data_IF_839379881733
#
_entry.id   IF_839379881733
#
_cell.length_a   1.000
_cell.length_b   1.000
_cell.length_c   1.000
_cell.angle_alpha   90.00
_cell.angle_beta   90.00
_cell.angle_gamma   90.00
#
_symmetry.space_group_name_H-M   'P 1'
#
loop_
_entity.id
_entity.type
_entity.pdbx_description
1 polymer ?
#
# COMPACT_ATOMS: atom_id res chain seq x y z
N UNK A 1 -22.34 16.46 14.41
CA UNK A 1 -21.48 16.28 13.35
C UNK A 1 -20.26 16.79 13.80
N UNK A 2 -19.37 16.10 14.43
CA UNK A 2 -18.16 16.50 15.00
C UNK A 2 -17.08 14.84 15.30
N UNK A 3 -16.77 14.44 14.47
CA UNK A 3 -15.53 13.14 14.66
C UNK A 3 -15.29 12.63 13.18
N UNK A 4 -14.63 13.69 12.28
CA UNK A 4 -14.04 13.67 11.20
C UNK A 4 -12.64 14.15 11.05
N UNK A 5 -11.76 14.64 12.24
CA UNK A 5 -10.56 15.14 11.82
C UNK A 5 -10.00 14.96 12.78
N UNK A 6 -9.58 13.28 13.14
CA UNK A 6 -8.54 12.79 13.35
C UNK A 6 -7.81 11.29 13.09
N UNK A 7 -8.03 11.07 11.62
CA UNK A 7 -7.75 9.50 11.17
C UNK A 7 -6.57 10.01 10.25
N UNK A 8 -5.35 10.16 10.67
CA UNK A 8 -4.35 10.75 10.13
C UNK A 8 -4.30 9.90 8.19
N UNK A 9 -5.34 9.78 7.51
CA UNK A 9 -5.20 8.87 6.26
C UNK A 9 -5.85 9.34 5.19
N UNK A 10 -5.45 9.53 4.06
CA UNK A 10 -5.77 10.17 2.66
C UNK A 10 -6.67 9.32 2.15
N UNK A 11 -8.45 9.27 2.26
CA UNK A 11 -9.26 8.43 1.39
C UNK A 11 -9.31 9.05 0.12
N UNK A 12 -8.56 8.24 -0.60
CA UNK A 12 -8.59 8.57 -2.36
C UNK A 12 -10.21 8.28 -3.23
N UNK A 13 -11.00 9.77 -3.00
CA UNK A 13 -12.04 9.89 -3.71
C UNK A 13 -12.01 10.17 -4.78
N UNK A 14 -11.90 8.86 -5.63
CA UNK A 14 -11.89 8.94 -7.20
C UNK A 14 -12.92 7.78 -7.75
N UNK A 15 -14.02 7.87 -8.87
CA UNK A 15 -14.43 6.92 -9.62
C UNK A 15 -14.10 5.63 -9.87
N UNK A 16 -13.23 5.73 -10.52
CA UNK A 16 -12.68 4.35 -10.83
C UNK A 16 -12.51 3.91 -9.77
N UNK A 17 -11.83 4.01 -8.28
CA UNK A 17 -11.23 3.30 -6.91
C UNK A 17 -12.76 3.09 -6.96
N UNK A 18 -13.87 3.93 -6.74
CA UNK A 18 -14.88 3.26 -6.33
C UNK A 18 -15.43 2.51 -7.34
N UNK A 19 -15.65 2.41 -8.58
CA UNK A 19 -16.22 1.08 -9.01
C UNK A 19 -14.70 -0.30 -9.51
N UNK A 20 -13.28 -0.03 -9.07
CA UNK A 20 -13.03 -0.99 -8.48
C UNK A 20 -13.17 -1.74 -6.99
N UNK A 21 -13.51 -0.89 -6.16
CA UNK A 21 -14.12 -1.00 -4.68
C UNK A 21 -15.18 -2.04 -5.09
N UNK A 22 -16.30 -1.65 -5.90
CA UNK A 22 -17.70 -2.39 -6.10
C UNK A 22 -16.73 -3.65 -6.53
N UNK A 23 -15.94 -4.15 -7.76
CA UNK A 23 -15.91 -5.53 -7.71
C UNK A 23 -15.10 -6.38 -6.64
N UNK A 24 -13.97 -5.35 -5.93
CA UNK A 24 -13.45 -5.84 -4.55
C UNK A 24 -14.47 -6.68 -3.69
N UNK A 25 -15.42 -5.95 -3.46
CA UNK A 25 -16.17 -5.98 -2.30
C UNK A 25 -17.33 -7.08 -2.95
N UNK A 26 -18.15 -7.82 -4.13
CA UNK A 26 -18.77 -8.55 -4.68
C UNK A 26 -18.10 -9.76 -4.09
N UNK A 27 -18.41 -10.56 -3.72
CA UNK A 27 -17.91 -12.62 -3.60
C UNK A 27 -18.06 -13.12 -4.73
N UNK A 28 -18.86 -12.57 -5.59
CA UNK A 28 -19.00 -13.23 -7.03
C UNK A 28 -17.93 -13.04 -7.78
N UNK A 29 -17.29 -11.43 -7.40
CA UNK A 29 -16.25 -11.67 -8.87
C UNK A 29 -15.27 -12.23 -8.73
N UNK A 30 -14.94 -13.30 -9.86
CA UNK A 30 -14.28 -13.94 -10.52
C UNK A 30 -12.34 -13.59 -10.10
N UNK A 31 -11.58 -14.63 -9.84
CA UNK A 31 -10.19 -14.65 -9.87
C UNK A 31 -9.35 -13.15 -10.15
N UNK A 32 -9.59 -13.48 -11.80
CA UNK A 32 -9.50 -12.59 -12.41
C UNK A 32 -9.42 -11.61 -12.35
N UNK A 33 -10.58 -11.54 -12.34
CA UNK A 33 -10.89 -9.50 -12.45
C UNK A 33 -10.97 -9.14 -10.78
N UNK A 34 -11.07 -9.94 -9.95
CA UNK A 34 -10.29 -9.39 -8.70
C UNK A 34 -8.88 -8.87 -8.56
N UNK A 35 -8.41 -9.76 -9.22
CA UNK A 35 -6.77 -9.50 -9.63
C UNK A 35 -6.41 -8.57 -10.08
N UNK A 36 -7.17 -7.79 -11.30
CA UNK A 36 -7.34 -6.72 -11.94
C UNK A 36 -7.95 -5.51 -11.61
N UNK A 37 -8.76 -5.90 -10.52
CA UNK A 37 -9.07 -4.58 -9.77
C UNK A 37 -8.20 -4.19 -8.62
N UNK A 38 -8.07 -5.07 -8.34
CA UNK A 38 -6.66 -4.60 -6.89
C UNK A 38 -5.59 -4.33 -7.47
N UNK A 39 -5.30 -4.51 -8.73
CA UNK A 39 -4.15 -3.92 -9.31
C UNK A 39 -4.25 -2.31 -9.25
N UNK A 40 -5.29 -2.26 -10.16
CA UNK A 40 -6.18 -1.10 -10.65
C UNK A 40 -5.97 -0.41 -9.43
N UNK A 41 -6.47 -0.68 -8.21
CA UNK A 41 -6.65 0.13 -7.06
C UNK A 41 -5.30 0.56 -6.66
N UNK A 42 -4.20 -0.42 -6.47
CA UNK A 42 -2.81 -0.44 -6.13
C UNK A 42 -2.60 0.85 -7.23
N UNK A 43 -2.36 0.87 -8.29
CA UNK A 43 -1.72 2.04 -9.51
C UNK A 43 -2.82 3.34 -9.29
N UNK A 44 -4.00 3.13 -8.98
CA UNK A 44 -4.49 5.05 -8.35
C UNK A 44 -3.99 5.31 -7.31
N UNK A 45 -3.42 4.23 -6.13
CA UNK A 45 -3.34 4.83 -4.49
C UNK A 45 -2.27 5.04 -5.06
N UNK A 46 -1.08 4.56 -5.32
CA UNK A 46 0.31 4.80 -5.88
C UNK A 46 0.38 6.53 -7.06
N UNK A 47 -0.74 6.31 -7.61
CA UNK A 47 -0.43 7.75 -8.40
C UNK A 47 -1.04 9.23 -7.57
N UNK A 48 -1.67 8.98 -6.29
CA UNK A 48 -2.16 9.81 -5.80
C UNK A 48 -1.12 10.23 -4.81
N UNK A 49 -0.16 8.87 -3.86
CA UNK A 49 0.66 8.99 -2.80
C UNK A 49 2.21 9.67 -3.47
N UNK A 50 2.04 9.43 -5.20
CA UNK A 50 3.43 9.58 -5.46
C UNK A 50 3.55 11.12 -5.91
N UNK A 51 2.36 12.05 -5.72
CA UNK A 51 2.41 13.53 -5.90
C UNK A 51 3.64 14.12 -5.55
N UNK A 52 4.18 13.45 -3.48
CA UNK A 52 5.00 13.93 -3.02
C UNK A 52 6.28 13.66 -3.40
N UNK A 53 6.54 12.80 -4.23
CA UNK A 53 8.00 12.54 -5.23
C UNK A 53 8.92 13.89 -5.86
N UNK A 54 10.09 14.30 -5.31
CA UNK A 54 10.76 14.91 -5.56
C UNK A 54 11.71 14.18 -6.87
N UNK A 55 11.26 14.98 -8.18
CA UNK A 55 11.60 15.19 -9.27
C UNK A 55 12.85 15.45 -9.70
N UNK A 56 14.11 15.07 -10.55
CA UNK A 56 15.51 15.48 -10.59
C UNK A 56 14.92 15.83 -12.07
N UNK A 57 15.98 17.09 -12.10
CA UNK A 57 16.20 17.84 -13.31
C UNK A 57 17.19 16.93 -14.15
N UNK A 58 17.10 16.64 -15.54
CA UNK A 58 18.14 16.03 -16.34
C UNK A 58 18.27 16.35 -17.54
N UNK A 59 19.21 16.26 -18.68
CA UNK A 59 19.18 16.81 -19.95
C UNK A 59 18.90 15.70 -20.96
N UNK A 60 17.96 15.21 -21.79
CA UNK A 60 18.38 14.74 -22.78
C UNK A 60 18.26 15.45 -24.28
N UNK A 61 18.93 14.47 -25.01
CA UNK A 61 18.94 14.66 -27.04
C UNK A 61 17.64 14.46 -27.90
N UNK A 62 16.80 15.25 -27.82
CA UNK A 62 15.56 15.09 -28.49
C UNK A 62 16.01 14.31 -30.06
N UNK A 63 14.96 13.42 -30.94
CA UNK A 63 15.47 13.21 -31.90
C UNK A 63 15.53 14.18 -33.29
N UNK A 64 15.30 15.16 -33.09
CA UNK A 64 15.71 16.41 -33.60
C UNK A 64 17.09 17.21 -33.33
N UNK A 65 18.14 16.68 -32.37
CA UNK A 65 19.08 17.07 -32.00
C UNK A 65 18.73 18.37 -31.35
N UNK A 66 18.20 18.68 -30.65
CA UNK A 66 17.88 19.64 -29.61
C UNK A 66 18.34 19.16 -27.88
N UNK A 67 18.76 19.89 -27.45
CA UNK A 67 18.61 19.83 -25.95
C UNK A 67 17.54 19.74 -24.99
N UNK A 68 16.72 19.29 -24.66
CA UNK A 68 15.63 19.65 -23.26
C UNK A 68 15.85 19.33 -21.92
N UNK A 69 15.60 20.02 -20.97
CA UNK A 69 15.71 19.57 -19.61
C UNK A 69 14.57 18.90 -19.61
N UNK A 70 14.68 18.00 -18.82
CA UNK A 70 13.27 16.63 -18.36
C UNK A 70 13.28 16.74 -16.99
N UNK A 71 12.32 15.97 -16.38
CA UNK A 71 12.05 16.13 -15.51
C UNK A 71 12.32 14.25 -15.15
N UNK A 72 13.53 13.55 -14.30
CA UNK A 72 13.43 12.42 -14.10
C UNK A 72 12.33 11.61 -12.83
N UNK A 73 12.24 10.61 -13.32
CA UNK A 73 11.55 9.84 -11.74
C UNK A 73 13.23 9.99 -10.72
N UNK A 74 12.47 9.46 -9.53
CA UNK A 74 14.02 9.17 -8.79
C UNK A 74 13.98 7.74 -8.44
N UNK A 75 15.03 7.19 -8.68
CA UNK A 75 15.71 6.00 -8.41
C UNK A 75 15.97 5.72 -6.76
N UNK A 76 15.26 6.34 -5.92
CA UNK A 76 15.12 6.13 -4.37
C UNK A 76 13.95 5.61 -4.06
N UNK A 77 12.83 5.42 -4.87
CA UNK A 77 11.16 4.50 -4.71
C UNK A 77 12.06 3.33 -4.38
N UNK A 78 11.24 2.64 -3.33
CA UNK A 78 11.31 0.95 -2.74
C UNK A 78 10.08 0.69 -2.99
N UNK A 79 9.30 -0.60 -3.06
CA UNK A 79 8.61 -1.11 -3.10
C UNK A 79 8.20 -2.30 -2.04
N UNK A 80 7.58 -2.35 -1.00
CA UNK A 80 7.71 -3.38 -0.15
C UNK A 80 6.19 -4.20 -0.11
N UNK A 81 5.60 -5.31 -0.73
CA UNK A 81 4.65 -5.57 -0.56
C UNK A 81 4.63 -6.53 0.75
N UNK A 82 3.69 -6.46 1.66
CA UNK A 82 3.43 -7.77 2.69
C UNK A 82 2.67 -8.76 2.08
N UNK A 83 3.89 -10.08 2.18
CA UNK A 83 3.08 -11.46 1.57
C UNK A 83 1.67 -11.68 2.55
N UNK A 84 1.18 -12.32 1.58
CA UNK A 84 0.63 -12.50 0.03
C UNK A 84 -0.05 -11.36 -0.16
N UNK A 85 -0.79 -11.16 0.12
CA UNK A 85 -1.93 -9.80 -0.51
C UNK A 85 -1.30 -8.45 -1.76
N UNK A 86 -0.24 -7.93 -0.60
CA UNK A 86 0.80 -6.97 -1.51
C UNK A 86 0.88 -7.30 -2.67
N UNK A 87 0.94 -8.41 -3.11
CA UNK A 87 1.55 -8.89 -4.64
C UNK A 87 0.74 -8.28 -5.31
N UNK A 88 -1.10 -8.42 -5.19
CA UNK A 88 -1.91 -7.18 -5.99
C UNK A 88 -1.73 -6.36 -6.31
N UNK A 89 -1.31 -5.46 -5.26
CA UNK A 89 -0.76 -4.18 -5.33
C UNK A 89 0.12 -3.90 -6.70
N UNK A 90 1.79 -4.67 -6.10
CA UNK A 90 2.82 -4.67 -6.68
C UNK A 90 2.59 -4.69 -8.11
N UNK A 91 1.39 -5.35 -9.20
CA UNK A 91 1.57 -6.00 -10.22
C UNK A 91 1.09 -4.70 -10.91
N UNK A 92 -0.22 -3.28 -9.87
CA UNK A 92 -0.65 -2.13 -10.66
C UNK A 92 0.41 -1.57 -10.75
N UNK A 93 1.65 -1.24 -9.91
CA UNK A 93 2.82 -0.25 -9.32
C UNK A 93 3.72 -0.60 -10.52
N UNK A 94 3.95 -1.76 -10.47
CA UNK A 94 5.79 -1.55 -11.00
C UNK A 94 5.44 -0.93 -12.96
N UNK A 95 4.32 -1.13 -13.13
CA UNK A 95 5.03 -0.27 -14.38
C UNK A 95 4.90 0.84 -14.52
N UNK A 96 4.68 1.88 -13.86
CA UNK A 96 4.75 3.29 -13.36
C UNK A 96 6.04 3.33 -12.82
N UNK A 97 7.06 2.52 -11.99
CA UNK A 97 8.46 2.66 -11.45
C UNK A 97 9.37 1.41 -12.24
N UNK A 98 9.59 1.23 -12.98
CA UNK A 98 10.19 0.11 -13.42
C UNK A 98 11.42 -0.17 -13.38
N UNK A 99 12.03 -1.25 -12.93
CA UNK A 99 13.50 -1.06 -12.09
C UNK A 99 13.41 -0.58 -10.39
N UNK A 100 12.29 -0.71 -10.12
CA UNK A 100 12.50 0.02 -8.41
C UNK A 100 12.85 -1.19 -7.68
N UNK A 101 13.54 -1.24 -6.84
CA UNK A 101 13.73 -2.47 -6.36
C UNK A 101 12.45 -2.77 -5.38
N UNK A 102 12.37 -3.90 -5.36
CA UNK A 102 11.17 -4.18 -4.54
C UNK A 102 11.57 -5.50 -3.31
N UNK A 103 11.31 -5.31 -2.09
CA UNK A 103 11.51 -5.15 -0.55
C UNK A 103 10.43 -6.47 -0.29
N UNK A 104 10.17 -7.44 0.13
CA UNK A 104 9.38 -8.27 0.46
C UNK A 104 9.35 -8.51 1.91
N UNK A 105 8.31 -8.42 2.80
CA UNK A 105 8.10 -8.91 4.36
C UNK A 105 6.81 -9.91 4.26
N UNK A 106 6.98 -11.47 4.82
CA UNK A 106 6.16 -12.03 4.88
C UNK A 106 5.48 -11.93 6.26
N UNK A 107 4.37 -12.19 6.76
CA UNK A 107 3.97 -12.37 7.88
C UNK A 107 2.67 -13.15 8.61
N UNK A 108 3.00 -14.19 8.88
CA UNK A 108 1.46 -15.00 9.50
C UNK A 108 0.84 -14.07 10.88
N UNK A 109 -0.18 -13.98 11.10
CA UNK A 109 -0.41 -14.51 12.90
C UNK A 109 -0.30 -15.67 12.96
N UNK A 110 0.14 -15.47 14.76
CA UNK A 110 0.53 -16.57 15.51
C UNK A 110 -1.22 -17.39 15.67
N UNK A 111 -1.17 -18.65 15.42
CA UNK A 111 -2.28 -18.88 16.02
C UNK A 111 -2.97 -18.88 17.42
N UNK A 112 -2.30 -19.01 18.33
CA UNK A 112 -2.27 -18.69 19.88
C UNK A 112 -2.43 -17.59 20.18
N UNK A 113 -1.34 -17.21 19.81
CA UNK A 113 -1.15 -15.31 20.85
C UNK A 113 -1.98 -14.18 19.48
N UNK A 114 -2.40 -14.65 18.48
CA UNK A 114 -2.81 -13.63 17.68
C UNK A 114 -1.24 -12.39 17.47
N UNK A 115 -0.03 -12.32 17.61
CA UNK A 115 0.58 -11.49 17.07
C UNK A 115 0.93 -11.94 16.16
N UNK A 116 1.91 -10.64 15.16
CA UNK A 116 2.41 -10.84 13.94
C UNK A 116 3.65 -11.26 13.97
N UNK A 117 3.69 -12.46 13.38
CA UNK A 117 4.95 -13.21 13.04
C UNK A 117 5.93 -13.08 11.60
N UNK A 118 7.10 -12.51 11.37
CA UNK A 118 7.31 -12.50 10.54
C UNK A 118 8.57 -13.87 10.31
N UNK A 119 7.94 -14.13 8.80
CA UNK A 119 8.62 -15.89 8.29
C UNK A 119 9.24 -15.29 7.46
N UNK A 120 9.29 -13.93 6.91
CA UNK A 120 10.54 -13.49 5.62
C UNK A 120 10.51 -11.97 5.57
N UNK A 121 11.72 -11.98 5.18
CA UNK A 121 12.29 -10.97 5.19
C UNK A 121 13.45 -10.91 4.62
N UNK A 122 13.32 -9.98 2.83
CA UNK A 122 13.65 -9.35 1.82
C UNK A 122 14.28 -7.99 2.09
N UNK A 123 14.82 -7.13 2.55
CA UNK A 123 15.19 -5.52 2.18
C UNK A 123 16.45 -5.08 1.76
N UNK A 124 16.31 -4.17 0.88
CA UNK A 124 17.57 -3.69 -0.09
C UNK A 124 17.77 -2.18 1.19
N UNK A 125 18.50 -1.74 0.48
CA UNK A 125 19.80 -0.85 1.81
C UNK A 125 17.94 0.41 1.64
N UNK A 126 17.49 1.17 2.60
CA UNK A 126 16.16 1.65 2.67
C UNK A 126 16.13 3.18 3.33
N UNK A 127 18.16 3.68 3.45
CA UNK A 127 18.47 4.94 4.33
C UNK A 127 18.28 5.84 3.02
N UNK A 128 17.67 6.45 3.55
CA UNK A 128 17.21 7.74 2.13
C UNK A 128 16.43 7.70 1.18
N UNK A 129 16.10 6.27 1.02
CA UNK A 129 14.62 5.87 0.21
C UNK A 129 13.12 6.18 0.61
N UNK A 130 12.68 6.51 -0.53
CA UNK A 130 10.93 6.67 -0.75
C UNK A 130 10.07 5.43 -0.45
N UNK A 131 9.61 4.83 0.55
CA UNK A 131 9.19 3.64 0.74
C UNK A 131 7.84 3.47 0.92
N UNK A 132 7.04 2.53 -0.24
CA UNK A 132 5.77 2.44 -0.20
C UNK A 132 5.68 1.12 0.37
N UNK A 133 4.36 1.03 1.39
CA UNK A 133 4.14 -0.17 2.16
C UNK A 133 2.74 -0.55 1.39
N UNK A 134 3.07 -1.96 0.93
CA UNK A 134 1.58 -2.12 0.03
C UNK A 134 0.71 -3.37 0.81
N UNK A 135 0.11 -3.10 1.83
CA UNK A 135 -1.14 -3.92 2.68
C UNK A 135 -2.33 -3.80 2.15
N UNK A 136 -2.78 -4.24 1.69
CA UNK A 136 -4.36 -4.46 0.89
C UNK A 136 -5.42 -3.91 2.07
N UNK A 137 -4.93 -4.71 3.55
CA UNK A 137 -6.16 -4.48 4.41
C UNK A 137 -5.40 -4.42 6.00
N UNK A 138 -5.53 -2.97 5.53
CA UNK A 138 -5.78 -3.11 7.11
C UNK A 138 -6.68 -3.06 8.42
N UNK A 139 -6.70 -3.74 8.57
CA UNK A 139 -7.65 -4.15 9.65
C UNK A 139 -7.50 -3.73 11.17
N UNK A 140 -6.44 -4.50 11.70
CA UNK A 140 -6.16 -4.18 13.25
C UNK A 140 -4.69 -3.14 13.36
N UNK A 141 -4.15 -3.15 12.13
CA UNK A 141 -2.77 -2.72 12.44
C UNK A 141 -1.54 -3.32 12.35
N UNK A 142 -1.55 -4.50 12.87
CA UNK A 142 -0.50 -5.29 13.76
C UNK A 142 0.45 -5.90 12.26
N UNK A 143 0.54 -6.61 11.40
CA UNK A 143 1.23 -6.40 10.83
C UNK A 143 1.57 -5.29 9.91
N UNK A 144 1.12 -4.43 9.54
CA UNK A 144 1.10 -3.12 9.08
C UNK A 144 2.76 -2.16 9.73
N UNK A 145 2.00 -2.19 11.33
CA UNK A 145 3.35 -2.23 11.88
C UNK A 145 4.54 -2.55 12.36
N UNK A 146 4.35 -4.17 12.47
CA UNK A 146 5.89 -4.98 12.54
C UNK A 146 6.22 -4.10 11.72
N UNK A 147 5.96 -3.93 10.53
CA UNK A 147 6.90 -3.75 9.02
C UNK A 147 7.14 -2.42 8.91
N UNK A 148 6.34 -1.26 9.56
CA UNK A 148 6.28 -0.18 9.25
C UNK A 148 8.02 0.62 10.53
N UNK A 149 7.85 -0.73 11.49
CA UNK A 149 9.15 -0.02 12.36
C UNK A 149 9.88 -0.69 12.21
N UNK A 150 10.22 -2.01 11.64
CA UNK A 150 11.79 -2.22 10.71
C UNK A 150 11.84 -1.30 9.65
N UNK A 151 11.35 -0.72 8.83
CA UNK A 151 11.48 -0.21 8.07
C UNK A 151 11.59 1.65 8.71
N UNK A 152 11.31 2.07 9.42
CA UNK A 152 12.32 3.20 9.90
C UNK A 152 13.09 3.12 10.95
N UNK A 153 13.26 2.22 11.09
CA UNK A 153 15.04 1.59 11.91
C UNK A 153 15.88 1.81 10.79
N UNK A 154 15.47 1.71 9.61
CA UNK A 154 16.68 1.91 8.64
C UNK A 154 16.27 3.10 7.70
N UNK A 155 15.77 3.97 8.63
CA UNK A 155 16.32 5.72 8.55
C UNK A 155 15.43 6.21 6.72
N UNK A 156 14.64 5.64 6.39
CA UNK A 156 13.95 5.93 4.85
C UNK A 156 13.79 7.86 4.86
N UNK A 157 13.62 8.25 3.50
CA UNK A 157 13.63 9.75 3.09
C UNK A 157 12.33 9.67 3.69
N UNK A 158 11.54 9.12 2.92
CA UNK A 158 9.96 8.73 3.52
C UNK A 158 9.53 7.74 3.67
N UNK A 159 7.90 6.97 4.50
CA UNK A 159 7.22 6.14 4.75
C UNK A 159 5.95 6.13 4.64
N UNK A 160 5.72 5.96 2.99
CA UNK A 160 3.95 5.42 2.74
C UNK A 160 3.27 4.44 2.92
N UNK A 161 2.01 4.24 3.66
CA UNK A 161 1.08 2.80 3.63
C UNK A 161 -0.13 3.20 2.29
N UNK A 162 0.20 2.42 1.74
CA UNK A 162 -1.18 1.73 0.83
C UNK A 162 -2.55 0.85 1.27
N UNK A 163 -3.24 1.05 1.31
CA UNK A 163 -3.95 0.10 1.58
C UNK A 163 -5.74 0.55 0.62
N UNK A 164 -6.24 -0.95 0.46
CA UNK A 164 -7.63 -1.06 -0.42
C UNK A 164 -8.72 -0.05 1.00
N UNK A 165 -8.64 -1.22 1.76
CA UNK A 165 -9.66 -0.99 3.14
C UNK A 165 -8.48 -0.63 4.68
N UNK A 166 -9.16 0.12 5.01
CA UNK A 166 -8.66 0.28 6.46
C UNK A 166 -9.99 0.55 7.49
N UNK A 167 -10.11 -0.31 8.32
CA UNK A 167 -10.43 0.31 9.72
C UNK A 167 -9.85 1.08 10.40
N UNK A 168 -10.74 2.23 11.27
CA UNK A 168 -10.23 2.66 11.81
C UNK A 168 -9.58 2.47 13.40
N UNK A 169 -9.54 1.46 13.57
CA UNK A 169 -8.74 0.61 14.91
C UNK A 169 -7.41 0.32 14.03
N UNK A 170 -6.95 0.27 13.45
CA UNK A 170 -5.65 -0.04 12.19
C UNK A 170 -5.12 1.64 12.46
N UNK A 171 -6.30 2.31 11.20
CA UNK A 171 -5.59 3.92 11.35
C UNK A 171 -4.75 4.12 12.77
N UNK A 172 -5.63 4.14 13.48
CA UNK A 172 -5.12 4.61 14.79
C UNK A 172 -3.79 3.80 15.40
N UNK A 173 -3.50 2.43 15.21
CA UNK A 173 -2.72 1.66 15.55
C UNK A 173 -1.52 2.02 14.58
N UNK A 174 -1.63 2.33 13.15
CA UNK A 174 -0.43 3.24 12.52
C UNK A 174 -0.04 4.19 13.02
N UNK A 175 -1.19 5.06 13.29
CA UNK A 175 -0.52 6.69 14.01
C UNK A 175 0.11 6.61 14.79
N UNK A 176 -0.26 5.70 16.01
CA UNK A 176 0.31 5.38 17.24
C UNK A 176 1.82 5.29 17.00
N UNK A 177 2.29 4.10 16.23
CA UNK A 177 3.22 3.16 16.17
C UNK A 177 4.13 4.00 15.12
N UNK A 178 4.32 4.88 13.75
CA UNK A 178 4.34 5.32 12.72
C UNK A 178 3.76 6.30 12.71
N UNK A 179 3.58 7.74 13.62
CA UNK A 179 3.20 8.72 13.32
C UNK A 179 3.50 9.45 12.07
N UNK A 180 4.80 9.36 11.48
CA UNK A 180 5.23 9.79 9.98
C UNK A 180 5.20 9.56 8.60
N UNK A 181 3.95 8.29 9.23
CA UNK A 181 3.85 7.30 7.63
C UNK A 181 2.47 8.11 7.34
N UNK A 182 2.69 8.30 5.66
CA UNK A 182 1.11 8.66 5.01
C UNK A 182 0.88 7.50 4.68
N UNK A 183 -0.52 7.90 5.09
CA UNK A 183 -1.98 6.69 4.61
C UNK A 183 -2.62 7.07 3.64
N UNK A 184 -2.55 6.20 2.28
CA UNK A 184 -3.47 6.25 1.83
C UNK A 184 -4.49 5.24 1.62
N UNK A 185 -5.78 5.09 1.14
CA UNK A 185 -6.60 4.16 1.09
C UNK A 185 -7.43 3.99 0.53
N UNK A 186 -8.16 3.34 -0.51
CA UNK A 186 -9.16 3.51 -1.27
C UNK A 186 -11.08 3.84 -0.22
N UNK A 187 -10.92 2.87 0.95
CA UNK A 187 -12.18 3.45 1.77
C UNK A 187 -11.49 3.30 3.21
N UNK A 188 -12.28 3.98 4.22
CA UNK A 188 -12.27 3.86 5.42
C UNK A 188 -13.62 2.58 6.04
N UNK A 189 -13.54 1.74 6.35
CA UNK A 189 -14.79 1.04 6.59
C UNK A 189 -14.93 1.21 8.19
N UNK A 190 -16.43 0.53 8.87
CA UNK A 190 -17.11 1.24 9.89
C UNK A 190 -16.19 -0.14 11.59
N UNK A 191 -15.70 -0.82 11.12
CA UNK A 191 -14.69 -1.54 11.75
C UNK A 191 -14.63 -2.79 11.45
N UNK A 192 -14.40 -3.83 12.39
CA UNK A 192 -13.82 -4.83 12.77
C UNK A 192 -14.89 -6.37 13.18
N UNK A 193 -15.70 -7.22 12.24
CA UNK A 193 -15.93 -8.09 12.99
C UNK A 193 -15.29 -9.22 14.26
N UNK A 194 -16.24 -10.13 15.40
CA UNK A 194 -15.95 -10.82 16.47
C UNK A 194 -14.24 -11.48 16.17
N UNK A 195 -13.65 -11.87 14.64
CA UNK A 195 -12.76 -12.58 13.97
C UNK A 195 -11.83 -11.59 13.41
N UNK A 196 -11.75 -10.25 13.46
CA UNK A 196 -10.84 -9.13 13.13
C UNK A 196 -11.00 -8.85 11.61
N UNK A 197 -12.20 -9.46 10.86
CA UNK A 197 -11.98 -9.30 9.25
C UNK A 197 -12.59 -7.51 9.45
N UNK A 198 -12.35 -7.15 8.58
CA UNK A 198 -12.96 -5.32 8.26
C UNK A 198 -14.47 -5.76 7.79
N UNK A 199 -15.47 -4.77 8.45
CA UNK A 199 -16.66 -4.48 8.09
C UNK A 199 -17.47 -3.48 7.44
N UNK A 200 -17.90 -2.85 6.06
CA UNK A 200 -18.55 -4.25 5.10
C UNK A 200 -17.45 -5.37 4.66
N UNK A 201 -16.05 -4.13 4.90
CA UNK A 201 -14.99 -5.65 4.15
C UNK A 201 -14.94 -5.94 2.14
N UNK A 202 -14.30 -6.96 2.14
CA UNK A 202 -13.87 -7.60 0.83
C UNK A 202 -13.50 -9.05 1.05
N UNK A 203 -13.49 -9.30 2.78
CA UNK A 203 -13.01 -10.58 2.82
C UNK A 203 -11.54 -10.99 2.77
N UNK A 204 -11.01 -11.89 2.70
CA UNK A 204 -9.37 -12.15 2.47
C UNK A 204 -8.62 -12.25 1.37
N UNK A 205 -8.18 -10.57 1.42
CA UNK A 205 -7.59 -10.54 -0.16
C UNK A 205 -6.50 -11.19 -0.35
N UNK A 206 -5.98 -11.64 0.29
CA UNK A 206 -4.62 -13.19 0.11
C UNK A 206 -5.68 -14.30 -0.63
N UNK A 207 -6.28 -15.20 0.34
CA UNK A 207 -7.50 -15.95 -0.10
C UNK A 207 -7.84 -15.65 -1.81
N UNK A 208 -8.88 -14.81 -2.22
CA UNK A 208 -9.47 -13.76 -3.00
C UNK A 208 -8.03 -13.88 -4.33
N UNK A 209 -7.12 -13.57 -4.15
CA UNK A 209 -6.21 -13.20 -4.73
C UNK A 209 -5.69 -14.61 -5.72
N UNK A 210 -5.50 -15.30 -4.38
CA UNK A 210 -4.69 -16.67 -5.28
C UNK A 210 -5.32 -17.69 -5.08
N UNK A 211 -6.82 -17.70 -4.69
CA UNK A 211 -7.64 -18.78 -4.83
C UNK A 211 -7.37 -20.44 -4.35
N UNK A 212 -7.06 -19.83 -2.95
CA UNK A 212 -6.66 -20.95 -2.09
C UNK A 212 -7.98 -20.42 -0.81
#
# INVERSE_FOLDING_TARGET
MEASSSLNATEVAHPLVAASLGLLRDKNTPKAAFAAALAGVGALLFWEASRALRLATTQVTTPGGAVADVSARPDTIVLLPILRAGLGFLRGIEPWVPGAPVATVGISRDHTTLEPRIYHETLPPLAGRDVFVLEPMLATGGSACAVLERVRAAQPASLTLLSVLAAPVGLATVHQTAPETRVFVAAIDEGLDARGYIVPGLGDAGDRLLGT
#
